data_IF_084620191675
#
_entry.id   IF_084620191675
#
_cell.length_a   1.000
_cell.length_b   1.000
_cell.length_c   1.000
_cell.angle_alpha   90.00
_cell.angle_beta   90.00
_cell.angle_gamma   90.00
#
_symmetry.space_group_name_H-M   'P 1'
#
loop_
_entity.id
_entity.type
_entity.pdbx_description
1 polymer ?
#
# COMPACT_ATOMS: atom_id res chain seq x y z
N UNK A 1 -51.04 -14.52 14.71
CA UNK A 1 -49.83 -13.59 14.57
C UNK A 1 -48.37 -14.18 15.04
N UNK A 2 -47.77 -14.85 13.93
CA UNK A 2 -46.83 -14.74 13.05
C UNK A 2 -45.53 -13.61 13.81
N UNK A 3 -44.32 -14.16 13.49
CA UNK A 3 -44.12 -15.51 12.30
C UNK A 3 -42.66 -16.09 12.97
N UNK A 4 -42.24 -17.05 12.07
CA UNK A 4 -41.41 -17.69 11.96
C UNK A 4 -39.37 -17.53 12.72
N UNK A 5 -38.93 -18.00 13.61
CA UNK A 5 -37.82 -18.04 13.61
C UNK A 5 -37.45 -18.96 12.53
N UNK A 6 -36.36 -18.72 12.19
CA UNK A 6 -35.29 -19.06 11.27
C UNK A 6 -34.05 -19.02 11.47
N UNK A 7 -33.73 -20.09 12.27
CA UNK A 7 -32.73 -20.16 12.52
C UNK A 7 -31.21 -20.52 11.59
N UNK A 8 -31.12 -20.33 10.24
CA UNK A 8 -29.99 -20.74 9.73
C UNK A 8 -28.62 -20.54 9.70
N UNK A 9 -27.91 -21.56 9.52
CA UNK A 9 -26.36 -22.01 9.00
C UNK A 9 -25.54 -21.31 10.28
N UNK A 10 -25.37 -21.64 11.13
CA UNK A 10 -23.66 -22.01 11.68
C UNK A 10 -22.67 -21.60 10.22
N UNK A 11 -22.05 -20.54 10.42
CA UNK A 11 -20.56 -20.45 9.61
C UNK A 11 -19.57 -20.84 10.76
N UNK A 12 -19.31 -22.24 9.75
CA UNK A 12 -17.28 -22.48 11.02
C UNK A 12 -16.78 -21.88 9.08
N UNK A 13 -16.40 -20.57 9.40
CA UNK A 13 -15.45 -19.77 8.67
C UNK A 13 -14.58 -19.46 9.80
N UNK A 14 -13.07 -19.57 9.52
CA UNK A 14 -12.17 -18.83 10.11
C UNK A 14 -12.30 -17.35 10.28
N UNK A 15 -12.43 -16.76 11.38
CA UNK A 15 -12.30 -15.58 11.45
C UNK A 15 -11.56 -14.91 10.77
N UNK A 16 -11.77 -14.13 9.08
CA UNK A 16 -10.53 -13.18 8.70
C UNK A 16 -10.05 -12.53 10.03
N UNK A 17 -8.50 -12.23 10.59
CA UNK A 17 -8.44 -11.66 11.08
C UNK A 17 -8.61 -10.14 11.05
N UNK A 18 -9.59 -9.77 11.86
CA UNK A 18 -10.11 -8.42 11.55
C UNK A 18 -8.61 -7.24 11.36
N UNK A 19 -8.79 -6.95 10.37
CA UNK A 19 -7.32 -5.90 10.22
C UNK A 19 -7.51 -4.82 10.69
N UNK A 20 -7.11 -5.05 11.95
CA UNK A 20 -7.01 -3.62 12.91
C UNK A 20 -5.79 -2.64 12.55
N UNK A 21 -6.13 -1.36 12.01
CA UNK A 21 -4.85 -0.85 11.53
C UNK A 21 -4.25 -0.41 12.81
N UNK A 22 -2.84 -0.40 12.56
CA UNK A 22 -2.22 0.71 13.49
C UNK A 22 -2.67 2.05 13.47
N UNK A 23 -3.11 2.76 14.48
CA UNK A 23 -3.55 4.26 14.47
C UNK A 23 -2.34 4.85 14.11
N UNK A 24 -2.46 5.31 12.61
CA UNK A 24 -2.10 6.39 11.63
C UNK A 24 -3.06 6.70 11.31
N UNK A 25 -3.09 8.12 11.03
CA UNK A 25 -4.28 8.99 10.56
C UNK A 25 -4.58 9.29 9.58
N UNK A 26 -6.58 9.01 9.81
CA UNK A 26 -7.35 9.40 8.33
C UNK A 26 -7.17 8.17 7.63
N UNK A 27 -6.54 7.80 6.25
CA UNK A 27 -6.35 7.61 5.45
C UNK A 27 -5.77 5.89 5.35
N UNK A 28 -5.36 5.70 6.29
CA UNK A 28 -5.28 4.32 6.48
C UNK A 28 -6.28 2.94 6.34
N UNK A 29 -6.64 2.33 5.10
CA UNK A 29 -7.83 2.04 4.83
C UNK A 29 -8.74 2.87 4.11
N UNK A 30 -8.31 4.08 4.24
CA UNK A 30 -9.96 4.97 3.23
C UNK A 30 -9.67 4.61 1.67
N UNK A 31 -10.70 5.36 1.84
CA UNK A 31 -10.97 5.00 -0.38
C UNK A 31 -10.08 6.41 -0.61
N UNK A 32 -9.31 6.38 -1.76
CA UNK A 32 -8.04 6.95 -2.70
C UNK A 32 -9.12 6.80 -3.96
N UNK A 33 -9.59 7.88 -4.14
CA UNK A 33 -10.03 8.59 -5.83
C UNK A 33 -9.47 8.44 -6.83
N UNK A 34 -10.04 8.10 -7.87
CA UNK A 34 -8.92 8.49 -8.85
C UNK A 34 -9.16 10.09 -9.29
N UNK A 35 -7.72 10.66 -9.63
CA UNK A 35 -7.17 11.52 -9.73
C UNK A 35 -7.29 11.67 -8.39
N UNK A 36 -7.08 11.50 -7.44
CA UNK A 36 -7.12 11.31 -5.78
C UNK A 36 -5.05 11.18 -5.55
N UNK A 37 -4.85 11.67 -4.31
CA UNK A 37 -3.22 11.78 -4.32
C UNK A 37 -3.37 11.60 -2.69
N UNK A 38 -2.51 10.78 -1.91
CA UNK A 38 -2.05 11.44 -0.34
C UNK A 38 -0.72 11.05 -0.52
N UNK A 39 -0.16 12.08 0.52
CA UNK A 39 0.97 12.56 0.37
C UNK A 39 1.87 11.88 2.22
N UNK A 40 2.55 11.15 2.42
CA UNK A 40 2.70 9.96 3.47
C UNK A 40 4.56 10.14 3.86
N UNK A 41 4.64 10.55 4.88
CA UNK A 41 5.78 10.48 5.50
C UNK A 41 6.23 9.04 6.07
N UNK A 42 7.27 8.64 5.23
CA UNK A 42 7.78 7.41 5.87
C UNK A 42 8.99 7.47 6.85
N UNK A 43 8.97 7.39 7.92
CA UNK A 43 10.38 7.21 8.70
C UNK A 43 10.76 5.95 8.89
N UNK A 44 11.97 5.61 8.14
CA UNK A 44 12.56 4.32 8.65
C UNK A 44 13.95 4.43 9.77
N UNK A 45 13.99 3.33 10.66
CA UNK A 45 14.76 2.66 11.39
C UNK A 45 15.40 1.37 10.78
N UNK A 46 17.05 1.35 10.46
CA UNK A 46 17.46 0.24 9.84
C UNK A 46 17.46 0.24 8.26
N UNK A 47 17.50 -1.44 8.38
CA UNK A 47 17.55 -1.34 6.91
C UNK A 47 16.05 -1.86 6.60
N UNK A 48 15.03 -0.86 5.85
CA UNK A 48 13.86 -1.14 5.93
C UNK A 48 13.22 -1.05 4.64
N UNK A 49 11.67 -1.40 4.12
CA UNK A 49 11.74 -1.00 2.88
C UNK A 49 10.14 -0.52 3.30
N UNK A 50 9.53 0.62 2.18
CA UNK A 50 8.24 1.03 2.26
C UNK A 50 6.91 -0.04 1.58
N UNK A 51 6.01 -0.01 1.77
CA UNK A 51 4.69 -1.19 1.31
C UNK A 51 3.47 0.00 0.81
N UNK A 52 3.41 0.30 -0.32
CA UNK A 52 1.79 0.99 -0.58
C UNK A 52 1.39 0.64 -1.36
N UNK A 53 -0.05 0.26 -1.21
CA UNK A 53 -1.07 -0.81 -1.15
C UNK A 53 -2.45 0.12 -1.53
N UNK A 54 -3.30 -0.11 -2.29
CA UNK A 54 -4.39 -0.43 -3.31
C UNK A 54 -4.71 -1.37 -3.63
N UNK A 55 -6.38 -1.48 -1.99
CA UNK A 55 -6.59 -3.25 -2.47
C UNK A 55 -8.06 -3.16 -2.43
N UNK A 56 -8.77 -3.65 -2.92
CA UNK A 56 -10.03 -4.13 -2.47
C UNK A 56 -10.44 -4.89 -1.53
N UNK A 57 -11.94 -6.13 -0.82
CA UNK A 57 -12.02 -6.77 -0.20
C UNK A 57 -11.23 -8.63 0.01
N UNK A 58 -10.34 -8.52 -1.09
CA UNK A 58 -9.59 -9.39 -1.77
C UNK A 58 -8.54 -9.51 -1.92
N UNK A 59 -7.91 -8.48 -2.59
CA UNK A 59 -6.45 -7.94 -3.39
C UNK A 59 -5.96 -7.35 -2.90
N UNK A 60 -4.75 -6.88 -3.19
CA UNK A 60 -4.14 -5.72 -3.17
C UNK A 60 -3.42 -5.42 -4.96
N UNK A 61 -2.87 -4.19 -5.17
CA UNK A 61 -2.15 -3.99 -5.87
C UNK A 61 -0.81 -3.18 -4.95
N UNK A 62 0.25 -3.42 -5.29
CA UNK A 62 1.02 -3.23 -4.42
C UNK A 62 2.49 -2.54 -4.75
N UNK A 63 3.33 -1.91 -3.99
CA UNK A 63 4.40 -0.91 -5.16
C UNK A 63 5.72 -1.15 -3.62
N UNK A 64 6.29 -1.81 -3.53
CA UNK A 64 7.37 -2.14 -2.75
C UNK A 64 8.65 -1.20 -2.72
N UNK A 65 8.65 0.03 -1.98
CA UNK A 65 9.84 1.12 -2.68
C UNK A 65 10.92 -0.14 -1.82
N UNK A 66 12.27 -0.24 -1.83
CA UNK A 66 12.99 -0.82 -1.80
C UNK A 66 14.59 -0.50 -1.17
N UNK A 67 14.33 0.65 -1.70
CA UNK A 67 15.84 1.63 -1.76
C UNK A 67 15.60 2.68 -2.27
N UNK A 68 16.58 3.60 -1.93
CA UNK A 68 16.44 5.00 -2.81
C UNK A 68 17.80 5.22 -3.06
N UNK A 69 18.37 5.63 -4.57
CA UNK A 69 19.67 6.06 -4.68
C UNK A 69 20.07 7.33 -4.48
N UNK A 70 21.52 8.30 -4.11
CA UNK A 70 21.94 9.50 -3.78
C UNK A 70 20.83 10.65 -4.66
N UNK A 71 20.91 10.13 -5.99
CA UNK A 71 19.62 11.19 -6.51
C UNK A 71 18.68 10.71 -6.66
N UNK A 72 18.10 10.63 -5.40
CA UNK A 72 16.58 10.61 -5.59
C UNK A 72 15.81 9.70 -6.38
N UNK A 73 16.35 8.45 -6.95
CA UNK A 73 15.36 7.49 -7.78
C UNK A 73 14.84 6.46 -7.00
N UNK A 74 13.77 6.21 -7.06
CA UNK A 74 12.99 5.02 -5.76
C UNK A 74 13.72 3.28 -6.28
N UNK A 75 13.94 2.72 -5.65
CA UNK A 75 13.94 1.14 -6.47
C UNK A 75 12.42 0.37 -5.70
N UNK A 76 12.29 -0.08 -6.43
CA UNK A 76 11.14 -1.20 -6.09
C UNK A 76 10.74 -2.10 -6.91
N UNK A 77 9.70 -2.96 -6.25
CA UNK A 77 9.24 -3.95 -6.80
C UNK A 77 7.50 -3.56 -6.92
N UNK A 78 6.83 -4.19 -8.18
CA UNK A 78 5.88 -3.70 -7.93
C UNK A 78 4.62 -5.30 -8.00
N UNK A 79 3.21 -5.90 -7.47
CA UNK A 79 2.90 -6.86 -7.88
C UNK A 79 1.32 -6.26 -7.78
N UNK A 80 0.83 -7.22 -8.52
CA UNK A 80 -1.16 -7.22 -8.53
C UNK A 80 -1.33 -9.00 -8.25
N UNK A 81 -2.96 -8.36 -7.45
CA UNK A 81 -3.53 -9.86 -6.74
C UNK A 81 -2.19 -10.17 -5.89
N UNK A 82 -1.34 -9.33 -5.40
CA UNK A 82 -0.71 -9.65 -4.10
C UNK A 82 -2.80 -9.79 -2.72
N UNK A 83 -2.40 -11.04 -1.69
CA UNK A 83 -3.52 -11.29 -0.79
C UNK A 83 -2.56 -10.29 0.17
N UNK A 84 -3.12 -10.13 1.33
CA UNK A 84 -3.11 -9.41 2.90
C UNK A 84 -0.92 -9.76 2.92
N UNK A 85 -0.60 -10.91 2.44
CA UNK A 85 0.48 -11.45 3.01
C UNK A 85 1.43 -11.26 1.70
N UNK A 86 1.00 -11.07 0.29
CA UNK A 86 1.83 -10.36 -0.50
C UNK A 86 2.46 -11.48 -1.41
N UNK A 87 2.09 -12.60 -1.82
CA UNK A 87 2.80 -13.50 -2.66
C UNK A 87 2.33 -14.15 -3.60
N UNK A 88 1.73 -13.26 -4.30
CA UNK A 88 0.80 -14.09 -5.55
C UNK A 88 0.53 -12.79 -6.86
N UNK A 89 0.91 -13.17 -8.07
CA UNK A 89 0.53 -12.62 -9.35
C UNK A 89 1.63 -12.22 -10.06
N UNK A 90 1.38 -10.79 -10.98
CA UNK A 90 2.32 -10.68 -11.73
C UNK A 90 3.55 -9.54 -11.35
N UNK A 91 4.85 -9.49 -11.36
CA UNK A 91 5.65 -8.78 -10.59
C UNK A 91 6.20 -7.81 -11.66
N UNK A 92 6.81 -6.68 -11.16
CA UNK A 92 7.56 -6.06 -11.70
C UNK A 92 8.24 -5.52 -10.60
N UNK A 93 9.60 -4.47 -11.60
CA UNK A 93 10.66 -3.99 -10.96
C UNK A 93 10.71 -3.04 -11.76
N UNK A 94 11.77 -1.68 -10.98
CA UNK A 94 12.21 -1.01 -11.29
C UNK A 94 13.42 -0.02 -10.24
N UNK A 95 14.35 0.25 -10.92
CA UNK A 95 15.52 0.56 -9.98
C UNK A 95 16.55 -0.06 -9.67
N UNK A 96 17.71 0.34 -9.46
CA UNK A 96 18.50 -0.64 -8.68
C UNK A 96 18.49 -1.12 -7.45
N UNK A 97 18.28 -2.11 -8.18
CA UNK A 97 17.54 -3.45 -6.40
C UNK A 97 18.64 -3.63 -5.31
N UNK A 98 19.54 -3.42 -5.68
CA UNK A 98 20.67 -2.99 -4.39
C UNK A 98 21.05 -2.02 -3.26
N UNK A 99 20.33 -1.04 -3.78
CA UNK A 99 20.52 0.28 -2.72
C UNK A 99 19.27 -0.24 -1.81
N UNK A 100 20.13 0.28 -0.64
CA UNK A 100 19.18 -0.03 0.23
C UNK A 100 18.30 0.97 1.00
N UNK A 101 17.37 1.14 1.28
CA UNK A 101 16.36 2.05 1.52
C UNK A 101 17.10 3.13 3.16
N UNK A 102 17.15 4.11 2.75
CA UNK A 102 18.15 4.96 4.06
C UNK A 102 17.38 5.36 4.83
N UNK A 103 17.57 5.25 5.96
CA UNK A 103 17.25 5.59 7.39
C UNK A 103 16.74 7.09 7.66
N UNK A 104 15.64 7.37 8.49
CA UNK A 104 15.16 8.43 8.66
C UNK A 104 13.73 8.73 7.70
N UNK A 105 13.72 10.48 7.91
CA UNK A 105 12.06 10.47 7.16
C UNK A 105 12.13 11.18 5.75
N UNK A 106 11.50 9.67 5.20
CA UNK A 106 10.84 10.06 3.40
C UNK A 106 9.95 10.35 3.00
N UNK A 107 9.47 11.28 2.22
CA UNK A 107 8.32 11.71 1.86
C UNK A 107 7.86 11.13 0.42
N UNK A 108 6.67 10.07 0.95
CA UNK A 108 5.80 9.55 -0.56
C UNK A 108 4.79 10.43 -0.75
N UNK A 109 4.14 10.39 -2.36
CA UNK A 109 2.85 10.82 -2.89
C UNK A 109 2.47 9.64 -3.26
N UNK A 110 1.20 9.33 -2.83
CA UNK A 110 0.31 7.78 -3.66
C UNK A 110 -0.65 8.45 -4.32
N UNK A 111 -0.75 8.16 -6.22
CA UNK A 111 -1.97 8.89 -6.40
C UNK A 111 -2.60 7.48 -6.78
N UNK A 112 -3.73 7.73 -7.25
CA UNK A 112 -4.34 6.51 -8.36
C UNK A 112 -4.57 7.61 -9.11
N UNK A 113 -3.92 7.20 -10.37
CA UNK A 113 -4.03 8.01 -11.61
C UNK A 113 -5.28 7.57 -12.49
N UNK A 114 -5.98 5.90 -12.33
CA UNK A 114 -6.79 6.01 -13.36
C UNK A 114 -7.68 4.96 -12.27
N UNK A 115 -8.88 4.38 -13.09
CA UNK A 115 -9.13 3.09 -12.28
C UNK A 115 -8.32 1.72 -12.39
N UNK A 116 -7.31 1.63 -13.18
CA UNK A 116 -6.62 0.68 -13.62
C UNK A 116 -4.63 1.25 -13.40
N UNK A 117 -4.77 2.06 -12.73
CA UNK A 117 -3.13 2.40 -12.57
C UNK A 117 -3.10 3.21 -11.21
N UNK A 118 -1.68 2.78 -10.24
CA UNK A 118 -2.09 3.81 -9.25
C UNK A 118 -0.17 4.15 -9.41
N UNK A 119 0.15 5.14 -8.76
CA UNK A 119 1.87 5.38 -8.78
C UNK A 119 1.99 5.91 -7.44
N UNK A 120 3.59 5.50 -7.24
CA UNK A 120 4.16 6.02 -6.46
C UNK A 120 5.80 6.88 -6.50
N UNK A 121 6.19 7.97 -5.73
CA UNK A 121 6.87 9.01 -6.34
C UNK A 121 7.56 9.05 -4.67
N UNK A 122 8.78 9.47 -4.60
CA UNK A 122 9.19 10.49 -3.70
C UNK A 122 8.77 12.20 -4.12
N UNK A 123 8.33 12.57 -2.86
CA UNK A 123 7.82 14.29 -3.18
C UNK A 123 8.74 15.20 -3.40
N UNK A 124 10.11 14.58 -3.57
CA UNK A 124 11.02 15.94 -4.22
C UNK A 124 11.46 15.41 -5.56
N UNK A 125 10.71 14.30 -5.97
CA UNK A 125 11.37 13.96 -7.21
C UNK A 125 9.77 13.42 -7.85
N UNK A 126 8.86 14.44 -8.56
CA UNK A 126 7.86 13.68 -9.31
C UNK A 126 7.91 13.09 -10.70
N UNK A 127 9.35 13.38 -11.00
CA UNK A 127 9.43 12.61 -12.59
C UNK A 127 10.16 11.33 -12.33
N UNK A 128 10.24 10.57 -10.87
CA UNK A 128 10.71 9.60 -10.84
C UNK A 128 9.52 8.63 -10.54
N UNK A 129 8.58 7.84 -11.05
CA UNK A 129 7.26 7.24 -10.56
C UNK A 129 7.56 5.94 -10.53
N UNK A 130 7.05 5.19 -9.55
CA UNK A 130 6.62 4.05 -9.44
C UNK A 130 5.32 3.66 -9.88
N UNK A 131 5.13 2.63 -10.71
CA UNK A 131 3.72 2.83 -11.50
C UNK A 131 2.96 1.07 -11.16
N UNK A 132 2.29 1.11 -10.66
CA UNK A 132 1.69 -0.76 -10.19
C UNK A 132 0.15 -0.53 -11.36
N UNK A 133 -0.37 -1.31 -11.67
CA UNK A 133 -1.63 -1.59 -12.30
C UNK A 133 -2.46 -2.13 -11.30
N UNK A 134 -4.28 -1.15 -11.54
CA UNK A 134 -4.86 -1.14 -10.35
C UNK A 134 -5.76 -2.17 -10.88
N UNK A 135 -6.03 -3.01 -9.80
CA UNK A 135 -7.10 -4.33 -9.84
C UNK A 135 -8.70 -3.37 -10.03
N UNK A 136 -9.91 -4.17 -10.40
CA UNK A 136 -11.42 -3.41 -10.41
C UNK A 136 -11.93 -3.44 -9.07
N UNK A 137 -11.75 -2.49 -8.71
CA UNK A 137 -12.41 -2.30 -7.19
C UNK A 137 -11.31 -2.19 -6.02
N UNK A 138 -9.87 -2.15 -6.88
CA UNK A 138 -8.98 -1.45 -5.27
C UNK A 138 -9.10 -0.09 -5.25
N UNK A 139 -9.41 0.30 -4.18
CA UNK A 139 -9.31 1.64 -3.85
C UNK A 139 -9.24 2.57 -2.18
N UNK A 140 -8.58 1.13 -1.63
CA UNK A 140 -8.27 1.22 0.06
C UNK A 140 -6.75 1.68 0.20
N UNK A 141 -6.63 2.68 0.80
CA UNK A 141 -4.87 3.34 0.42
C UNK A 141 -4.47 1.91 1.88
N UNK A 142 -3.40 1.43 1.61
CA UNK A 142 -2.44 1.39 3.20
C UNK A 142 -1.35 1.38 2.66
N UNK A 143 -0.55 1.33 3.74
CA UNK A 143 0.68 1.69 3.82
C UNK A 143 1.34 1.07 5.01
N UNK A 144 2.26 0.02 4.81
CA UNK A 144 2.58 -0.30 6.22
C UNK A 144 4.09 -1.26 5.99
N UNK A 145 4.80 -1.54 6.80
CA UNK A 145 6.04 -1.98 7.48
C UNK A 145 6.30 -3.76 6.73
N UNK A 146 7.14 -3.82 5.36
CA UNK A 146 7.19 -5.06 5.44
C UNK A 146 8.14 -5.62 5.64
N UNK A 147 8.06 -7.08 6.91
CA UNK A 147 8.81 -8.42 7.25
C UNK A 147 9.93 -7.56 7.76
N UNK A 148 10.85 -6.69 7.52
CA UNK A 148 12.41 -5.94 7.77
C UNK A 148 12.54 -4.51 8.09
N UNK A 149 12.97 -4.51 9.33
CA UNK A 149 13.36 -3.07 9.68
C UNK A 149 12.39 -2.40 10.30
N UNK A 150 11.66 -1.54 10.63
CA UNK A 150 10.95 -0.77 11.51
C UNK A 150 10.83 0.35 10.42
N UNK A 151 9.23 1.06 9.94
CA UNK A 151 8.66 2.36 9.53
C UNK A 151 7.92 2.72 10.32
N UNK A 152 8.20 3.97 10.81
CA UNK A 152 7.03 4.56 11.02
C UNK A 152 6.13 5.34 9.75
N UNK A 153 4.40 5.52 9.95
CA UNK A 153 3.91 5.97 8.67
C UNK A 153 2.75 6.72 9.30
N UNK A 154 2.93 8.12 8.94
CA UNK A 154 2.46 9.38 9.06
C UNK A 154 1.57 9.91 7.83
N UNK A 155 0.14 9.82 7.67
CA UNK A 155 -0.96 10.58 6.62
C UNK A 155 -0.62 11.87 6.63
N UNK A 156 0.04 13.06 5.86
CA UNK A 156 -0.02 14.17 5.64
C UNK A 156 -0.91 15.24 5.30
N UNK A 157 -1.59 14.66 4.10
CA UNK A 157 -3.02 14.96 3.85
C UNK A 157 -3.04 13.89 2.43
N UNK A 158 -4.38 13.92 2.13
CA UNK A 158 -5.12 13.47 0.98
C UNK A 158 -6.70 13.75 0.79
N UNK A 159 -7.03 13.62 -0.82
CA UNK A 159 -8.02 13.93 -1.39
C UNK A 159 -8.68 12.82 -2.24
#
# INVERSE_FOLDING_TARGET
MGASVVVRKRWSGSVAAEFIPPTGGRLQGDRLSVGGSARVRVTAEGDAFARFMLCDDKQCSLVDVLGITPDKRISYWTQTEADAEGYRGRFGAGGDLFVPFPSGAHEFVVERRSEKEASVWLASRPDRVATVAVRPGGDRLFVKDPWRGTVRVQFLSGE
#
